data_IF_922224596751
#
_entry.id   IF_922224596751
#
_cell.length_a   1.000
_cell.length_b   1.000
_cell.length_c   1.000
_cell.angle_alpha   90.00
_cell.angle_beta   90.00
_cell.angle_gamma   90.00
#
_symmetry.space_group_name_H-M   'P 1'
#
loop_
_entity.id
_entity.type
_entity.pdbx_description
1 polymer ?
#
# COMPACT_ATOMS: atom_id res chain seq x y z
N UNK A 1 -11.42 0.40 -1.00
CA UNK A 1 -12.96 -0.34 -0.85
C UNK A 1 -13.21 0.00 -2.64
N UNK A 2 -13.91 -0.65 -3.17
CA UNK A 2 -14.42 -0.61 -4.68
C UNK A 2 -15.67 -0.09 -4.38
N UNK A 3 -16.39 1.05 -5.19
CA UNK A 3 -17.96 1.23 -5.09
C UNK A 3 -17.97 0.21 -6.21
N UNK A 4 -19.67 -0.47 -5.75
CA UNK A 4 -20.49 -1.29 -6.44
C UNK A 4 -21.09 -1.02 -7.87
N UNK A 5 -21.58 0.19 -7.70
CA UNK A 5 -22.27 0.96 -8.96
C UNK A 5 -21.54 1.55 -10.16
N UNK A 6 -20.23 2.05 -9.88
CA UNK A 6 -18.96 2.57 -10.66
C UNK A 6 -18.02 1.90 -11.16
N UNK A 7 -17.63 0.96 -10.35
CA UNK A 7 -16.09 0.10 -10.15
C UNK A 7 -14.79 1.11 -9.45
N UNK A 8 -15.40 2.31 -8.97
CA UNK A 8 -14.18 3.49 -8.47
C UNK A 8 -13.49 2.98 -7.21
N UNK A 9 -12.36 3.73 -7.27
CA UNK A 9 -11.46 3.01 -6.04
C UNK A 9 -11.05 4.16 -5.50
N UNK A 10 -11.71 3.81 -3.80
CA UNK A 10 -11.45 4.40 -3.36
C UNK A 10 -10.04 4.31 -1.78
N UNK A 11 -9.60 5.09 -1.85
CA UNK A 11 -8.13 4.68 -0.65
C UNK A 11 -8.52 5.08 0.73
N UNK A 12 -8.43 4.04 1.70
CA UNK A 12 -8.61 4.41 3.28
C UNK A 12 -7.67 4.48 3.91
N UNK A 13 -7.88 5.04 5.32
CA UNK A 13 -6.70 4.68 5.85
C UNK A 13 -6.89 3.81 7.11
N UNK A 14 -8.03 3.65 7.12
CA UNK A 14 -8.84 2.11 7.82
C UNK A 14 -7.88 1.13 7.36
N UNK A 15 -7.00 0.08 8.39
CA UNK A 15 -6.07 -1.22 7.71
C UNK A 15 -7.09 -2.28 7.82
N UNK A 16 -6.18 -3.67 7.24
CA UNK A 16 -6.54 -4.70 7.80
C UNK A 16 -6.28 -5.37 8.89
N UNK A 17 -7.26 -6.22 9.40
CA UNK A 17 -7.02 -6.52 11.34
C UNK A 17 -5.71 -7.14 11.50
N UNK A 18 -4.60 -7.75 10.22
CA UNK A 18 -3.29 -8.24 10.64
C UNK A 18 -2.64 -7.34 10.21
N UNK A 19 -2.39 -5.77 10.18
CA UNK A 19 -1.84 -5.12 10.19
C UNK A 19 -0.89 -4.39 11.40
N UNK A 20 -0.03 -4.68 11.69
CA UNK A 20 0.70 -4.08 12.64
C UNK A 20 1.14 -2.17 12.11
N UNK A 21 0.62 -1.22 12.67
CA UNK A 21 0.55 0.04 12.33
C UNK A 21 1.97 0.63 12.46
N UNK A 22 2.76 -0.04 13.50
CA UNK A 22 3.97 0.51 13.71
C UNK A 22 5.15 0.15 12.85
N UNK A 23 5.21 -1.43 12.81
CA UNK A 23 6.48 -1.69 11.99
C UNK A 23 5.86 -1.80 10.33
N UNK A 24 4.13 -1.51 9.90
CA UNK A 24 3.99 -1.36 8.65
C UNK A 24 4.24 -3.04 8.36
N UNK A 25 3.54 -4.10 8.97
CA UNK A 25 4.18 -5.43 8.34
C UNK A 25 2.95 -6.18 9.02
N UNK A 26 2.86 -6.93 7.90
CA UNK A 26 1.77 -8.10 8.83
C UNK A 26 1.99 -8.74 9.64
N UNK A 27 1.44 -9.31 10.88
CA UNK A 27 1.42 -9.83 12.30
C UNK A 27 1.78 -11.24 12.03
N UNK A 28 0.92 -11.85 10.93
CA UNK A 28 0.54 -13.68 10.78
C UNK A 28 0.73 -13.25 9.47
N UNK A 29 1.86 -12.94 8.37
CA UNK A 29 1.93 -13.06 7.01
C UNK A 29 1.55 -14.75 6.68
N UNK A 30 2.48 -15.74 7.07
CA UNK A 30 2.14 -16.97 6.56
C UNK A 30 0.84 -17.43 6.93
N UNK A 31 0.17 -17.03 7.76
CA UNK A 31 -1.75 -17.53 7.66
C UNK A 31 -2.47 -16.66 7.44
N UNK A 32 -2.19 -15.54 6.82
CA UNK A 32 -3.05 -14.35 6.65
C UNK A 32 -4.46 -14.49 5.98
N UNK A 33 -3.95 -15.91 4.83
CA UNK A 33 -5.61 -16.10 4.17
C UNK A 33 -6.29 -16.76 4.98
N UNK A 34 -5.82 -17.54 5.81
CA UNK A 34 -6.86 -18.12 7.03
C UNK A 34 -7.94 -17.10 7.87
N UNK A 35 -6.97 -15.80 7.47
CA UNK A 35 -7.85 -14.66 8.61
C UNK A 35 -8.20 -14.08 7.80
N UNK A 36 -7.93 -13.91 7.02
CA UNK A 36 -8.78 -12.97 5.48
C UNK A 36 -8.73 -13.16 4.50
N UNK A 37 -9.60 -13.85 4.00
CA UNK A 37 -9.51 -14.67 2.86
C UNK A 37 -9.65 -13.76 1.62
N UNK A 38 -9.84 -12.30 1.51
CA UNK A 38 -9.84 -11.48 0.73
C UNK A 38 -8.62 -10.76 0.38
N UNK A 39 -7.38 -11.46 1.31
CA UNK A 39 -5.99 -11.11 1.02
C UNK A 39 -5.35 -11.38 -0.27
N UNK A 40 -4.78 -10.89 -0.62
CA UNK A 40 -4.61 -11.19 -2.30
C UNK A 40 -3.18 -10.78 -1.90
N UNK A 41 -2.69 -12.15 -3.43
CA UNK A 41 -1.23 -12.67 -3.25
C UNK A 41 -0.93 -11.62 -4.24
N UNK A 42 -0.03 -10.91 -4.34
CA UNK A 42 0.79 -10.22 -5.64
C UNK A 42 1.38 -10.95 -6.23
N UNK A 43 1.07 -11.74 -7.44
CA UNK A 43 2.12 -12.61 -8.75
C UNK A 43 2.00 -11.68 -10.00
N UNK A 44 3.09 -11.71 -10.65
CA UNK A 44 3.24 -11.20 -11.95
C UNK A 44 1.71 -10.72 -12.43
N UNK A 45 1.13 -11.85 -12.72
CA UNK A 45 -0.15 -12.25 -13.23
C UNK A 45 -1.17 -11.34 -12.60
N UNK A 46 -1.76 -11.34 -11.63
CA UNK A 46 -2.82 -10.43 -10.44
C UNK A 46 -1.92 -9.68 -10.99
N UNK A 47 -1.01 -8.43 -10.52
CA UNK A 47 -0.38 -7.65 -10.67
C UNK A 47 -0.95 -6.30 -12.06
N UNK A 48 -0.87 -7.81 -13.08
CA UNK A 48 -1.37 -6.86 -14.43
C UNK A 48 -2.86 -7.01 -14.43
N UNK A 49 -3.37 -7.54 -13.72
CA UNK A 49 -4.98 -7.65 -13.51
C UNK A 49 -5.52 -6.60 -12.13
N UNK A 50 -5.20 -5.91 -11.13
CA UNK A 50 -5.34 -5.59 -10.40
C UNK A 50 -5.27 -4.07 -10.77
N UNK A 51 -6.61 -3.16 -10.52
CA UNK A 51 -6.66 -1.88 -10.83
C UNK A 51 -6.03 -0.26 -9.42
N UNK A 52 -6.13 -1.26 -8.29
CA UNK A 52 -5.78 -0.31 -7.14
C UNK A 52 -4.60 -0.19 -6.52
N UNK A 53 -3.38 -0.44 -6.97
CA UNK A 53 -2.46 -0.21 -6.45
C UNK A 53 -1.60 0.65 -7.02
N UNK A 54 -1.51 2.07 -5.70
CA UNK A 54 -0.93 2.72 -5.45
C UNK A 54 0.52 3.14 -6.76
N UNK A 55 -0.03 4.07 -7.25
CA UNK A 55 1.34 4.54 -8.63
C UNK A 55 2.63 4.42 -8.51
N UNK A 56 3.32 4.48 -6.99
CA UNK A 56 4.29 4.51 -6.40
C UNK A 56 4.65 3.01 -5.73
N UNK A 57 3.88 1.87 -6.26
CA UNK A 57 3.79 0.30 -5.55
C UNK A 57 5.11 -0.04 -6.33
N UNK A 58 5.92 -1.05 -5.95
CA UNK A 58 7.05 -1.53 -6.33
C UNK A 58 6.69 -2.40 -7.50
N UNK A 59 6.01 -2.70 -7.14
CA UNK A 59 5.12 -3.90 -8.24
C UNK A 59 4.58 -4.07 -9.47
N UNK A 60 4.18 -2.58 -9.43
CA UNK A 60 3.33 -1.92 -10.46
C UNK A 60 4.78 -1.31 -11.67
N UNK A 61 5.59 -0.78 -10.72
CA UNK A 61 6.39 0.22 -11.50
C UNK A 61 7.13 -0.60 -12.10
N UNK A 62 7.54 -1.87 -11.61
CA UNK A 62 8.40 -3.20 -12.23
C UNK A 62 7.36 -3.82 -13.42
N UNK A 63 5.93 -4.08 -13.14
CA UNK A 63 5.56 -4.32 -14.43
C UNK A 63 5.24 -3.47 -15.64
N UNK A 64 5.68 -2.07 -15.38
CA UNK A 64 5.50 -1.14 -16.09
C UNK A 64 6.83 -0.77 -16.68
N UNK A 65 7.66 -1.36 -16.64
CA UNK A 65 9.01 -1.47 -16.84
C UNK A 65 9.66 0.19 -16.82
N UNK A 66 9.57 0.46 -15.47
CA UNK A 66 9.77 1.99 -14.62
C UNK A 66 10.63 1.23 -13.51
N UNK A 67 11.64 1.73 -13.39
CA UNK A 67 12.98 1.80 -12.50
C UNK A 67 12.05 2.27 -10.55
N UNK A 68 12.73 1.31 -9.77
CA UNK A 68 12.31 1.90 -8.43
C UNK A 68 13.50 3.08 -7.87
N UNK A 69 12.25 3.86 -7.39
CA UNK A 69 12.65 5.11 -6.33
C UNK A 69 13.92 4.51 -5.91
N UNK A 70 14.71 5.56 -5.56
CA UNK A 70 16.19 5.84 -4.49
C UNK A 70 15.89 5.07 -3.10
N UNK A 71 14.28 5.78 -2.61
CA UNK A 71 13.88 5.71 -1.39
C UNK A 71 13.52 3.48 -1.51
N UNK A 72 13.67 2.59 -2.49
CA UNK A 72 12.46 1.86 -2.40
C UNK A 72 13.60 0.65 -1.77
N UNK A 73 13.71 0.11 -0.55
CA UNK A 73 14.13 -0.81 -0.10
C UNK A 73 15.22 -2.04 -0.90
N UNK A 74 14.62 -2.14 -1.93
CA UNK A 74 15.39 -2.87 -3.04
C UNK A 74 16.62 -1.69 -3.83
N UNK A 75 16.72 -1.24 -3.39
CA UNK A 75 17.51 -0.13 -4.01
C UNK A 75 18.45 0.70 -3.24
N UNK A 76 17.93 0.98 -2.03
CA UNK A 76 18.26 1.64 -0.64
C UNK A 76 19.02 0.60 -0.06
N UNK A 77 18.75 -0.67 0.26
CA UNK A 77 19.40 -1.51 1.00
C UNK A 77 18.85 -1.34 2.33
N UNK A 78 17.53 -0.42 2.89
CA UNK A 78 16.95 -0.24 4.20
C UNK A 78 15.26 -0.36 4.11
N UNK A 79 14.85 -0.72 4.94
CA UNK A 79 13.20 -0.90 5.02
C UNK A 79 13.11 0.68 5.64
N UNK A 80 13.87 1.42 5.83
CA UNK A 80 13.89 2.67 6.95
C UNK A 80 13.57 4.02 5.66
N UNK A 81 13.71 3.90 4.61
CA UNK A 81 13.75 4.64 3.42
C UNK A 81 12.41 5.33 3.03
N UNK A 82 11.66 4.27 3.45
CA UNK A 82 10.28 4.62 2.48
C UNK A 82 9.53 5.42 4.06
N UNK A 83 10.21 5.21 5.12
CA UNK A 83 9.46 5.84 6.43
C UNK A 83 10.31 7.62 6.29
N UNK A 84 11.31 7.82 5.85
CA UNK A 84 12.26 9.02 5.75
C UNK A 84 11.53 9.64 4.53
N UNK A 85 11.62 9.06 3.54
CA UNK A 85 10.87 9.40 2.34
C UNK A 85 9.07 9.75 2.29
N UNK A 86 8.57 9.54 3.48
CA UNK A 86 7.00 9.65 3.82
C UNK A 86 6.08 9.11 2.92
N UNK A 87 6.75 7.90 2.25
CA UNK A 87 5.71 7.40 1.56
C UNK A 87 5.35 5.95 2.28
N UNK A 88 5.27 5.61 3.38
CA UNK A 88 5.40 4.78 4.34
C UNK A 88 3.28 4.81 4.85
N UNK A 89 3.11 4.05 5.36
CA UNK A 89 1.39 4.07 5.78
C UNK A 89 1.50 4.60 7.23
N UNK A 90 3.03 4.34 8.35
CA UNK A 90 3.63 4.62 9.55
C UNK A 90 2.84 5.84 10.36
N UNK A 91 2.37 5.69 10.85
CA UNK A 91 1.53 7.17 11.42
C UNK A 91 0.39 7.45 11.21
N UNK A 92 -0.06 6.79 9.91
CA UNK A 92 -1.11 7.21 8.79
C UNK A 92 -2.27 6.47 9.32
N UNK A 93 -2.50 5.57 10.04
CA UNK A 93 -3.87 4.56 9.99
C UNK A 93 -4.25 5.12 11.12
N UNK A 94 -5.72 5.05 10.63
CA UNK A 94 -6.51 5.49 11.71
C UNK A 94 -7.55 4.59 12.61
N UNK A 95 -6.94 2.85 12.64
CA UNK A 95 -7.16 2.11 12.91
C UNK A 95 -7.45 0.46 12.11
N UNK A 96 -8.00 -0.39 13.12
CA UNK A 96 -7.95 -1.29 12.30
C UNK A 96 -9.48 -1.51 11.70
N UNK A 97 -9.99 -2.30 10.41
CA UNK A 97 -10.91 -2.98 10.03
C UNK A 97 -12.17 -2.99 11.28
N UNK A 98 -11.37 -3.73 11.52
CA UNK A 98 -12.44 -4.64 13.22
C UNK A 98 -13.09 -3.38 14.51
N UNK A 99 -12.89 -2.62 14.07
CA UNK A 99 -13.13 -0.98 14.81
C UNK A 99 -14.25 -0.33 14.30
N UNK A 100 -14.18 -0.12 12.84
CA UNK A 100 -15.14 0.42 12.20
C UNK A 100 -16.18 -0.12 11.59
N UNK A 101 -17.62 0.41 11.66
CA UNK A 101 -18.86 0.04 10.16
C UNK A 101 -18.06 0.37 9.10
N UNK A 102 -18.98 -0.43 8.00
CA UNK A 102 -19.19 -0.32 7.02
C UNK A 102 -18.67 1.39 5.94
N UNK A 103 -19.73 1.64 6.40
CA UNK A 103 -20.46 3.17 6.29
C UNK A 103 -19.14 3.96 6.97
N UNK A 104 -19.11 3.70 8.32
CA UNK A 104 -17.53 4.62 8.87
C UNK A 104 -16.56 4.80 7.93
N UNK A 105 -16.22 3.56 7.17
CA UNK A 105 -15.16 3.43 6.52
C UNK A 105 -14.77 4.24 5.52
N UNK A 106 -16.74 4.96 5.01
CA UNK A 106 -16.70 6.31 4.00
C UNK A 106 -15.80 7.68 4.17
N UNK A 107 -16.07 7.73 5.57
CA UNK A 107 -15.32 8.86 6.46
C UNK A 107 -14.16 8.87 6.22
N UNK A 108 -13.37 7.77 6.63
CA UNK A 108 -12.14 7.88 6.17
C UNK A 108 -11.15 7.34 4.72
N UNK A 109 -12.03 8.27 4.15
CA UNK A 109 -11.71 8.12 2.64
C UNK A 109 -10.14 9.06 2.20
N UNK A 110 -9.24 8.67 2.01
CA UNK A 110 -7.95 8.94 1.76
C UNK A 110 -7.44 9.43 0.10
N UNK A 111 -6.22 10.78 -0.14
CA UNK A 111 -5.69 10.76 -1.29
C UNK A 111 -4.69 10.54 -1.89
N UNK A 112 -3.57 10.80 -0.26
CA UNK A 112 -2.29 10.41 -0.15
C UNK A 112 -1.31 9.42 -0.74
N UNK A 113 -2.45 7.95 -0.80
CA UNK A 113 -1.42 7.30 -1.37
C UNK A 113 -1.43 6.76 -3.06
N UNK A 114 -2.18 7.87 -3.63
CA UNK A 114 -1.86 8.02 -5.09
C UNK A 114 -1.29 8.98 -5.10
N UNK A 115 -0.01 9.80 -4.07
CA UNK A 115 0.76 11.04 -4.03
C UNK A 115 2.31 10.55 -4.55
N UNK A 116 2.83 11.11 -5.13
CA UNK A 116 4.28 10.67 -5.04
C UNK A 116 4.53 11.57 -3.78
N UNK A 117 5.92 11.42 -3.25
CA UNK A 117 6.47 12.23 -2.11
C UNK A 117 7.44 13.39 -3.04
N UNK A 118 7.07 14.54 -2.03
CA UNK A 118 7.35 15.59 -3.05
C UNK A 118 8.87 15.96 -3.23
N UNK A 119 9.90 15.34 -2.97
CA UNK A 119 11.28 15.79 -2.80
C UNK A 119 11.21 13.87 -4.24
N UNK A 120 11.44 14.39 -5.74
CA UNK A 120 12.27 13.82 -6.37
C UNK A 120 13.23 12.97 -5.97
N UNK A 121 13.47 11.70 -5.84
CA UNK A 121 14.44 10.72 -5.51
C UNK A 121 15.54 11.10 -6.81
N UNK A 122 16.57 11.14 -5.90
CA UNK A 122 17.92 11.85 -6.80
C UNK A 122 18.06 10.58 -7.45
N UNK A 123 18.53 10.45 -8.78
CA UNK A 123 19.09 9.60 -9.72
C UNK A 123 19.59 8.44 -9.84
N UNK A 124 19.35 6.96 -9.20
CA UNK A 124 19.97 6.02 -9.41
C UNK A 124 21.26 5.66 -9.96
N UNK A 125 22.26 6.37 -9.74
CA UNK A 125 23.48 5.73 -10.65
C UNK A 125 23.62 4.57 -11.05
N UNK A 126 23.32 3.63 -11.89
CA UNK A 126 23.66 2.56 -12.26
C UNK A 126 25.42 2.20 -12.60
#
# INVERSE_FOLDING_TARGET
>A
MEDEDTGEIAYTDVACRLLDAGSCRCSDYPNRQAHVPDCVRLTPEVVLEIGWLPPTCGYRLVSEGKDLPSWHPLVSGTPDSVHEAGISVRGRVSGLETQFGLFEIVEHIVSWPLRWPRRRPAPVRR
#
